data_IF_882777699906
#
_entry.id   IF_882777699906
#
_cell.length_a   1.000
_cell.length_b   1.000
_cell.length_c   1.000
_cell.angle_alpha   90.00
_cell.angle_beta   90.00
_cell.angle_gamma   90.00
#
_symmetry.space_group_name_H-M   'P 1'
#
loop_
_entity.id
_entity.type
_entity.pdbx_description
1 polymer ?
#
# COMPACT_ATOMS: atom_id res chain seq x y z
N UNK A 1 3.50 18.51 -65.48
CA UNK A 1 3.24 17.55 -65.59
C UNK A 1 2.25 16.77 -64.35
N UNK A 2 1.45 17.72 -63.58
CA UNK A 2 -0.05 17.08 -63.78
C UNK A 2 0.33 15.96 -63.24
N UNK A 3 -0.52 15.40 -61.87
CA UNK A 3 -1.62 15.26 -61.27
C UNK A 3 -1.71 15.40 -59.82
N UNK A 4 -3.38 16.34 -58.81
CA UNK A 4 -3.51 15.71 -57.94
C UNK A 4 -4.22 15.27 -57.61
N UNK A 5 -4.39 14.27 -56.71
CA UNK A 5 -5.67 13.82 -55.71
C UNK A 5 -5.77 13.06 -54.82
N UNK A 6 -5.84 12.64 -53.36
CA UNK A 6 -7.23 14.04 -52.70
C UNK A 6 -6.75 13.73 -51.05
N UNK A 7 -7.57 14.87 -50.73
CA UNK A 7 -7.96 14.74 -48.94
C UNK A 7 -7.89 13.42 -48.52
N UNK A 8 -7.61 12.85 -47.45
CA UNK A 8 -8.19 12.19 -46.13
C UNK A 8 -7.40 10.80 -46.23
N UNK A 9 -7.42 10.96 -44.74
CA UNK A 9 -6.92 9.82 -43.80
C UNK A 9 -5.58 9.21 -43.79
N UNK A 10 -4.54 8.81 -43.07
CA UNK A 10 -4.47 9.05 -41.90
C UNK A 10 -3.07 9.78 -41.21
N UNK A 11 -2.82 10.87 -40.74
CA UNK A 11 -2.03 11.04 -39.60
C UNK A 11 -2.47 11.67 -38.08
N UNK A 12 -3.00 10.43 -37.45
CA UNK A 12 -3.47 9.81 -36.55
C UNK A 12 -2.29 8.75 -36.10
N UNK A 13 -1.09 9.13 -35.81
CA UNK A 13 0.02 8.37 -35.25
C UNK A 13 1.04 9.46 -34.44
N UNK A 14 0.29 10.37 -33.47
CA UNK A 14 0.83 10.99 -32.34
C UNK A 14 0.16 11.49 -31.65
N UNK A 15 -1.17 11.20 -30.95
CA UNK A 15 -1.89 11.12 -30.12
C UNK A 15 -2.40 9.87 -29.28
N UNK A 16 -1.61 8.40 -28.87
CA UNK A 16 -1.88 7.44 -28.43
C UNK A 16 -1.07 7.47 -27.45
N UNK A 17 0.10 7.94 -27.24
CA UNK A 17 1.06 7.84 -25.90
C UNK A 17 0.90 8.58 -24.88
N UNK A 18 -0.24 8.96 -24.66
CA UNK A 18 -0.59 10.10 -23.56
C UNK A 18 -1.96 10.00 -23.25
N UNK A 19 -2.24 8.58 -22.99
CA UNK A 19 -3.34 8.56 -21.70
C UNK A 19 -3.13 7.00 -20.77
N UNK A 20 -2.26 7.49 -19.97
CA UNK A 20 -1.82 6.91 -19.12
C UNK A 20 -3.05 7.16 -17.88
N UNK A 21 -3.65 6.14 -18.13
CA UNK A 21 -4.71 6.21 -17.06
C UNK A 21 -4.52 6.56 -15.46
N UNK A 22 -4.51 7.91 -14.87
CA UNK A 22 -4.45 8.05 -13.38
C UNK A 22 -5.28 7.47 -12.86
N UNK A 23 -4.66 6.77 -11.98
CA UNK A 23 -5.45 5.94 -11.04
C UNK A 23 -6.62 6.64 -10.61
N UNK A 24 -7.98 6.01 -10.57
CA UNK A 24 -9.19 6.97 -9.92
C UNK A 24 -8.39 7.09 -8.66
N UNK A 25 -8.72 8.08 -7.64
CA UNK A 25 -8.90 8.09 -5.95
C UNK A 25 -10.19 8.47 -5.75
N UNK A 26 -10.32 7.46 -4.87
CA UNK A 26 -12.16 7.70 -4.08
C UNK A 26 -11.32 7.65 -2.33
N UNK A 27 -11.77 8.64 -1.52
CA UNK A 27 -11.85 8.84 -0.25
C UNK A 27 -12.39 7.71 0.63
N UNK A 28 -11.49 6.89 1.52
CA UNK A 28 -12.11 5.82 2.47
C UNK A 28 -11.08 5.91 3.42
N UNK A 29 -12.01 5.88 4.51
CA UNK A 29 -10.96 5.80 5.79
C UNK A 29 -10.91 4.38 6.32
N UNK A 30 -11.10 3.26 5.71
CA UNK A 30 -11.42 2.26 5.72
C UNK A 30 -12.13 1.76 7.22
N UNK A 31 -13.43 2.57 6.99
CA UNK A 31 -14.26 2.32 8.52
C UNK A 31 -13.37 2.47 9.87
N UNK A 32 -12.65 3.74 9.93
CA UNK A 32 -11.98 3.95 11.40
C UNK A 32 -13.46 5.02 11.79
N UNK A 33 -13.69 5.98 10.97
CA UNK A 33 -14.90 6.32 11.70
C UNK A 33 -16.02 5.64 12.69
N UNK A 34 -16.65 4.65 11.79
CA UNK A 34 -17.30 3.99 12.10
C UNK A 34 -17.06 2.75 12.96
N UNK A 35 -16.13 2.37 13.20
CA UNK A 35 -15.52 2.11 14.43
C UNK A 35 -15.16 2.41 15.70
N UNK A 36 -15.59 3.90 15.72
CA UNK A 36 -15.91 4.67 16.97
C UNK A 36 -14.33 5.60 17.35
N UNK A 37 -13.17 5.29 15.98
CA UNK A 37 -11.74 5.63 16.48
C UNK A 37 -11.67 7.55 16.04
N UNK A 38 -11.42 8.39 17.00
CA UNK A 38 -11.41 9.80 17.09
C UNK A 38 -9.67 10.38 16.54
N UNK A 39 -9.88 11.54 16.28
CA UNK A 39 -8.59 12.04 15.57
C UNK A 39 -7.23 11.72 14.91
N UNK A 40 -6.60 12.35 15.01
CA UNK A 40 -5.31 12.60 13.83
C UNK A 40 -4.47 10.87 14.12
N UNK A 41 -4.28 10.32 13.32
CA UNK A 41 -4.04 8.92 13.32
C UNK A 41 -2.82 8.73 12.23
N UNK A 42 -1.29 7.46 12.55
CA UNK A 42 -1.03 7.69 11.70
C UNK A 42 -1.19 5.83 11.14
N UNK A 43 -2.39 5.93 10.08
CA UNK A 43 -2.60 4.56 10.49
C UNK A 43 -3.21 3.53 8.98
N UNK A 44 -2.35 4.46 8.13
CA UNK A 44 -2.30 3.70 6.74
C UNK A 44 -2.36 2.57 6.64
N UNK A 45 -1.24 1.30 7.01
CA UNK A 45 -1.17 0.48 7.05
C UNK A 45 -2.95 -0.57 7.52
N UNK A 46 -3.49 -0.02 8.81
CA UNK A 46 -4.33 -0.77 9.17
C UNK A 46 -6.06 -0.37 8.61
N UNK A 47 -5.89 0.53 7.82
CA UNK A 47 -7.04 1.10 7.10
C UNK A 47 -6.73 0.96 5.57
N UNK A 48 -5.59 0.75 4.90
CA UNK A 48 -5.46 -0.07 3.58
C UNK A 48 -5.59 -1.82 3.80
N UNK A 49 -4.90 -2.29 4.76
CA UNK A 49 -5.33 -3.36 5.47
C UNK A 49 -7.10 -3.63 5.36
N UNK A 50 -7.60 -2.44 6.28
CA UNK A 50 -8.99 -2.92 6.02
C UNK A 50 -9.65 -2.91 4.83
N UNK A 51 -9.43 -2.18 4.24
CA UNK A 51 -9.98 -2.21 2.86
C UNK A 51 -9.65 -3.04 2.13
N UNK A 52 -8.77 -3.16 1.78
CA UNK A 52 -7.79 -4.58 0.95
C UNK A 52 -8.86 -5.98 1.13
N UNK A 53 -8.53 -5.99 2.92
CA UNK A 53 -9.11 -7.51 2.77
C UNK A 53 -11.14 -7.44 3.26
N UNK A 54 -11.62 -6.23 3.04
CA UNK A 54 -12.74 -6.13 3.21
C UNK A 54 -13.22 -6.42 4.79
N UNK A 55 -12.87 -6.31 5.46
CA UNK A 55 -12.57 -6.41 7.13
C UNK A 55 -12.94 -5.32 8.03
N UNK A 56 -13.97 -5.36 9.46
CA UNK A 56 -13.79 -3.85 9.82
C UNK A 56 -12.78 -3.67 10.46
N UNK A 57 -12.63 -1.83 10.34
CA UNK A 57 -11.32 -1.54 10.83
C UNK A 57 -10.68 -2.24 11.51
N UNK A 58 -11.49 -2.14 12.83
CA UNK A 58 -11.39 -2.33 14.29
C UNK A 58 -10.91 -4.05 14.46
N UNK A 59 -11.26 -4.71 13.88
CA UNK A 59 -10.64 -6.17 13.84
C UNK A 59 -9.15 -6.42 12.94
N UNK A 60 -8.63 -5.66 12.15
CA UNK A 60 -7.55 -5.14 11.60
C UNK A 60 -6.80 -4.50 12.67
N UNK A 61 -7.56 -3.59 13.22
CA UNK A 61 -6.47 -2.66 14.12
C UNK A 61 -5.92 -3.54 15.66
N UNK A 62 -6.90 -4.55 16.05
CA UNK A 62 -6.75 -5.68 17.19
C UNK A 62 -5.93 -7.00 16.68
N UNK A 63 -5.57 -6.99 15.51
CA UNK A 63 -5.04 -8.14 15.28
C UNK A 63 -3.06 -7.32 14.83
N UNK A 64 -3.34 -6.48 13.92
CA UNK A 64 -2.19 -5.55 14.35
C UNK A 64 -1.43 -5.39 15.40
N UNK A 65 -2.07 -5.20 16.79
CA UNK A 65 -1.62 -5.11 17.83
C UNK A 65 -0.72 -6.19 18.39
N UNK A 66 -1.84 -7.29 18.54
CA UNK A 66 -1.93 -8.49 19.06
C UNK A 66 -0.46 -9.14 18.38
N UNK A 67 -0.42 -8.95 17.18
CA UNK A 67 0.43 -9.68 16.30
C UNK A 67 2.31 -8.88 16.92
N UNK A 68 2.11 -7.31 17.11
CA UNK A 68 3.20 -6.45 17.52
C UNK A 68 3.81 -7.01 19.06
N UNK A 69 2.01 -7.42 19.92
CA UNK A 69 2.80 -8.09 21.37
C UNK A 69 3.43 -9.26 21.06
N UNK A 70 2.91 -10.10 20.40
CA UNK A 70 3.18 -11.39 20.54
C UNK A 70 4.85 -11.40 19.75
N UNK A 71 5.32 -10.52 18.64
CA UNK A 71 6.67 -10.11 18.12
C UNK A 71 7.49 -9.61 19.55
N UNK A 72 7.30 -8.83 19.87
CA UNK A 72 7.87 -7.95 21.11
C UNK A 72 8.35 -9.37 22.43
N UNK A 73 6.97 -9.96 22.59
CA UNK A 73 7.61 -11.11 23.69
C UNK A 73 8.18 -12.01 23.26
N UNK A 74 8.22 -12.45 22.21
CA UNK A 74 9.78 -13.65 21.90
C UNK A 74 10.99 -12.75 21.74
N UNK A 75 11.12 -11.19 21.38
CA UNK A 75 12.40 -10.80 21.76
C UNK A 75 12.62 -10.65 22.94
N UNK A 76 12.36 -10.46 24.31
CA UNK A 76 12.39 -10.85 25.50
C UNK A 76 13.32 -11.83 25.97
N UNK A 77 14.09 -12.20 25.65
CA UNK A 77 15.25 -12.73 25.50
C UNK A 77 16.41 -12.19 26.40
N UNK A 78 17.33 -13.02 27.46
CA UNK A 78 18.24 -12.30 28.47
C UNK A 78 18.82 -11.37 28.20
N UNK A 79 19.08 -10.13 29.34
CA UNK A 79 19.48 -8.87 29.36
C UNK A 79 21.04 -8.80 29.09
N UNK A 80 21.42 -9.96 28.34
CA UNK A 80 23.06 -9.86 28.13
C UNK A 80 23.16 -10.12 26.17
N UNK A 81 21.85 -10.82 25.57
CA UNK A 81 21.57 -10.68 24.51
C UNK A 81 21.07 -9.55 24.21
N UNK A 82 20.73 -8.29 25.13
CA UNK A 82 20.28 -6.95 24.14
C UNK A 82 21.50 -5.79 24.64
N UNK A 83 22.45 -6.32 25.07
CA UNK A 83 23.62 -5.80 24.50
C UNK A 83 24.53 -5.75 23.76
N UNK A 84 24.61 -5.26 22.68
CA UNK A 84 24.93 -5.02 21.42
C UNK A 84 24.03 -4.85 19.55
N UNK A 85 22.67 -5.24 20.00
CA UNK A 85 22.11 -5.03 19.25
C UNK A 85 21.46 -3.85 19.08
N UNK A 86 21.70 -3.04 18.09
CA UNK A 86 20.34 -1.73 17.47
C UNK A 86 19.16 -2.32 18.49
N UNK A 87 18.82 -2.50 19.09
CA UNK A 87 17.16 -3.15 19.67
C UNK A 87 16.36 -2.18 19.14
N UNK A 88 15.82 -3.08 17.87
CA UNK A 88 14.66 -2.18 17.05
C UNK A 88 13.83 -1.50 17.73
N UNK A 89 13.28 -0.01 17.58
CA UNK A 89 12.90 0.79 18.78
C UNK A 89 11.27 0.36 18.35
N UNK A 90 10.40 -0.53 19.19
CA UNK A 90 9.45 -0.53 18.87
C UNK A 90 8.90 -1.27 17.52
N UNK A 91 7.89 -2.36 17.74
CA UNK A 91 7.55 -2.99 16.22
C UNK A 91 6.45 -1.73 15.38
N UNK A 92 6.38 -0.40 16.22
CA UNK A 92 4.81 0.45 15.92
C UNK A 92 3.50 -0.18 16.64
N UNK A 93 3.06 0.77 16.04
CA UNK A 93 0.98 -0.35 16.51
C UNK A 93 0.52 0.14 14.92
N UNK A 94 -1.16 -0.21 15.20
CA UNK A 94 -2.16 -0.34 14.27
C UNK A 94 -2.08 1.30 14.21
N UNK A 95 -2.04 2.26 15.42
CA UNK A 95 -2.19 3.74 15.58
C UNK A 95 -1.13 4.66 14.91
N UNK A 96 -0.33 4.29 14.70
CA UNK A 96 1.17 5.35 14.79
C UNK A 96 2.09 4.85 13.46
N UNK A 97 1.02 3.49 13.27
CA UNK A 97 2.40 3.00 11.80
C UNK A 97 2.98 1.89 12.57
N UNK A 98 3.42 1.16 11.11
CA UNK A 98 4.01 -0.14 11.70
C UNK A 98 5.62 -0.58 10.95
N UNK A 99 6.45 -0.90 11.08
CA UNK A 99 7.66 -1.57 10.86
C UNK A 99 7.59 -2.87 9.81
N UNK A 100 8.26 -2.44 8.97
CA UNK A 100 8.74 -4.02 7.75
C UNK A 100 8.21 -4.91 8.80
N UNK A 101 9.19 -5.29 9.36
CA UNK A 101 8.94 -6.49 10.27
C UNK A 101 7.52 -6.95 10.61
N UNK A 102 6.74 -5.88 11.18
CA UNK A 102 5.75 -6.24 11.73
C UNK A 102 4.58 -5.99 10.50
N UNK A 103 4.67 -5.45 9.29
CA UNK A 103 4.30 -5.14 8.39
C UNK A 103 3.99 -6.72 7.34
N UNK A 104 4.76 -7.19 6.96
CA UNK A 104 5.44 -8.53 6.96
C UNK A 104 5.01 -9.88 7.53
N UNK A 105 4.79 -9.72 8.98
CA UNK A 105 4.01 -10.35 10.06
C UNK A 105 2.84 -10.55 9.61
N UNK A 106 2.30 -9.59 9.73
CA UNK A 106 0.67 -9.45 9.14
C UNK A 106 0.21 -9.92 7.80
N UNK A 107 0.86 -9.28 6.74
CA UNK A 107 0.12 -9.72 5.84
C UNK A 107 0.63 -10.95 5.08
N UNK A 108 1.41 -11.72 5.51
CA UNK A 108 1.78 -13.33 5.87
C UNK A 108 0.87 -14.30 6.58
N UNK A 109 0.34 -13.66 8.18
CA UNK A 109 -0.72 -13.92 8.77
C UNK A 109 -1.88 -14.01 8.15
N UNK A 110 -2.54 -13.05 7.87
CA UNK A 110 -3.70 -12.97 6.90
C UNK A 110 -3.31 -13.68 5.53
N UNK A 111 -2.87 -14.18 5.07
CA UNK A 111 -2.89 -15.09 4.21
C UNK A 111 -2.42 -14.69 2.69
N UNK A 112 -1.13 -13.48 2.83
CA UNK A 112 -1.30 -12.17 1.51
C UNK A 112 0.07 -12.39 1.84
N UNK A 113 0.26 -12.87 0.11
CA UNK A 113 1.95 -13.11 -0.45
C UNK A 113 2.40 -11.57 -0.91
N UNK A 114 4.00 -11.08 -0.54
CA UNK A 114 4.65 -9.87 -0.92
C UNK A 114 4.77 -10.41 -2.34
N UNK A 115 4.45 -9.63 -3.05
CA UNK A 115 5.29 -9.54 -4.96
C UNK A 115 5.92 -8.11 -4.63
N UNK A 116 7.14 -8.79 -4.81
CA UNK A 116 8.27 -7.29 -5.06
C UNK A 116 7.65 -6.73 -6.21
N UNK A 117 7.60 -5.26 -6.40
CA UNK A 117 7.30 -4.71 -7.63
C UNK A 117 8.61 -3.92 -8.25
N UNK A 118 9.84 -3.92 -7.58
CA UNK A 118 10.74 -3.90 -8.12
C UNK A 118 12.09 -4.59 -7.14
N UNK A 119 13.77 -4.77 -8.19
CA UNK A 119 14.75 -5.64 -7.16
C UNK A 119 15.20 -4.29 -7.28
N UNK A 120 16.07 -4.07 -5.93
CA UNK A 120 16.95 -3.57 -5.59
C UNK A 120 17.77 -3.15 -6.38
N UNK A 121 18.17 -1.40 -6.66
CA UNK A 121 18.86 -0.51 -7.67
C UNK A 121 18.45 -0.58 -8.84
N UNK A 122 17.13 -0.75 -9.18
CA UNK A 122 16.76 -0.70 -10.18
C UNK A 122 16.32 0.67 -10.88
N UNK A 123 15.98 1.61 -9.78
CA UNK A 123 15.36 2.79 -10.03
C UNK A 123 13.96 2.68 -9.98
N UNK A 124 13.03 3.81 -9.67
CA UNK A 124 11.35 3.89 -9.44
C UNK A 124 11.14 3.72 -10.60
N UNK A 125 10.12 2.79 -11.00
CA UNK A 125 9.92 2.32 -12.74
C UNK A 125 8.55 1.99 -12.68
N UNK A 126 7.87 1.55 -11.72
CA UNK A 126 6.73 1.32 -11.28
C UNK A 126 5.98 2.45 -10.71
N UNK A 127 4.74 3.30 -11.31
CA UNK A 127 4.18 4.37 -10.85
C UNK A 127 2.75 3.63 -10.32
N UNK A 128 2.23 4.10 -9.40
CA UNK A 128 1.14 3.71 -9.10
C UNK A 128 -0.02 3.82 -9.89
N UNK A 129 -0.19 2.75 -11.19
CA UNK A 129 -0.74 2.91 -12.13
C UNK A 129 -1.60 1.48 -12.40
N UNK A 130 -2.68 1.46 -12.79
CA UNK A 130 -3.82 0.13 -12.65
C UNK A 130 -3.16 -0.73 -14.00
N UNK A 131 -2.25 -0.53 -14.51
CA UNK A 131 -1.80 -1.03 -16.09
C UNK A 131 -0.27 -1.61 -15.87
N UNK A 132 -0.22 -1.25 -14.10
CA UNK A 132 1.39 -1.92 -14.18
C UNK A 132 1.67 -2.66 -13.23
N UNK A 133 0.18 -2.86 -12.61
CA UNK A 133 0.21 -3.44 -11.10
C UNK A 133 -0.89 -4.79 -11.19
N UNK A 134 -1.00 -6.10 -10.99
CA UNK A 134 -0.88 -7.47 -11.27
C UNK A 134 -3.06 -6.87 -10.66
N UNK A 135 -3.95 -7.31 -11.85
CA UNK A 135 -5.23 -7.28 -11.43
C UNK A 135 -5.73 -8.14 -9.56
N UNK A 136 -6.92 -7.08 -9.40
CA UNK A 136 -7.36 -7.50 -8.03
C UNK A 136 -6.70 -6.81 -6.75
N UNK A 137 -7.16 -6.90 -5.39
CA UNK A 137 -7.04 -6.46 -4.25
C UNK A 137 -5.10 -6.42 -3.75
N UNK A 138 -5.14 -5.10 -3.57
CA UNK A 138 -3.25 -5.03 -3.45
C UNK A 138 -3.05 -3.74 -2.00
N UNK A 139 -2.02 -4.15 -1.36
CA UNK A 139 -1.57 -3.04 -0.30
C UNK A 139 -0.33 -2.81 -0.68
N UNK A 140 -0.53 -1.45 -1.33
CA UNK A 140 0.52 -1.08 -1.91
C UNK A 140 1.15 0.31 -0.93
N UNK A 141 2.39 -0.50 -0.85
CA UNK A 141 3.26 0.87 0.03
C UNK A 141 4.58 1.59 -0.86
N UNK A 142 4.24 2.73 -0.71
CA UNK A 142 4.83 4.56 -1.42
C UNK A 142 5.59 4.79 -0.47
N UNK A 143 6.13 5.87 -0.69
CA UNK A 143 7.57 6.54 0.23
C UNK A 143 6.46 6.81 1.44
N UNK A 144 6.75 6.69 2.33
CA UNK A 144 6.32 6.66 4.08
C UNK A 144 4.99 7.04 4.02
N UNK A 145 4.14 6.31 3.33
CA UNK A 145 2.20 5.85 3.33
C UNK A 145 2.13 4.66 2.39
N UNK A 146 1.01 4.21 3.04
CA UNK A 146 0.47 2.62 2.55
C UNK A 146 -0.99 2.62 2.29
N UNK A 147 -1.36 2.43 0.54
CA UNK A 147 -2.73 2.74 0.29
C UNK A 147 -3.23 0.94 -0.31
N UNK A 148 -4.74 1.37 -0.31
CA UNK A 148 -5.53 -0.30 -1.06
C UNK A 148 -5.19 0.36 -2.51
N UNK A 149 -5.56 -0.39 -2.93
CA UNK A 149 -5.62 -0.20 -4.55
C UNK A 149 -6.39 -1.51 -5.25
N UNK A 150 -7.62 -1.18 -5.56
CA UNK A 150 -8.52 -2.35 -5.60
C UNK A 150 -8.66 -2.38 -7.48
N UNK A 151 -8.72 -3.30 -8.38
CA UNK A 151 -8.73 -3.23 -9.82
C UNK A 151 -8.38 -2.06 -10.46
N UNK A 152 -7.40 -1.04 -10.13
CA UNK A 152 -6.58 -0.06 -10.27
C UNK A 152 -7.58 1.49 -9.58
N UNK A 153 -8.09 1.24 -8.61
CA UNK A 153 -8.80 2.09 -7.96
C UNK A 153 -8.31 2.65 -6.68
N UNK A 154 -7.41 3.59 -6.21
CA UNK A 154 -6.61 4.18 -4.83
C UNK A 154 -7.80 4.04 -4.30
N UNK A 155 -8.23 3.41 -3.09
CA UNK A 155 -8.58 3.85 -1.91
C UNK A 155 -8.30 4.49 -0.37
N UNK A 156 -8.29 5.38 0.11
CA UNK A 156 -7.35 6.19 1.09
C UNK A 156 -8.14 7.38 1.24
N UNK A 157 -7.60 7.56 2.60
CA UNK A 157 -8.10 9.40 3.34
C UNK A 157 -7.17 10.23 3.07
N UNK A 158 -5.96 10.07 2.41
CA UNK A 158 -5.42 11.54 1.34
C UNK A 158 -5.41 10.99 -0.60
N UNK A 159 -4.86 12.03 -1.19
CA UNK A 159 -4.15 11.60 -2.15
C UNK A 159 -2.45 11.59 -2.13
N UNK A 160 -2.01 10.10 -2.70
CA UNK A 160 -0.80 9.74 -1.92
C UNK A 160 0.44 10.43 -2.50
#
# INVERSE_FOLDING_TARGET
WLERAPWGQALASSMEAEQRAMPQWVYDDGGREAAGFQGRAGDCFTRAVAIATQRPYREIYDFVNKTAKEMEQGRRGSRQQQKGRYVLSSLGNARQGVRNPLFHAVMRRLGWSWIPTMRFGQGCKVHLCADELPPGRLVVRVTKHIVAMIDGVIYDNHDP
#
